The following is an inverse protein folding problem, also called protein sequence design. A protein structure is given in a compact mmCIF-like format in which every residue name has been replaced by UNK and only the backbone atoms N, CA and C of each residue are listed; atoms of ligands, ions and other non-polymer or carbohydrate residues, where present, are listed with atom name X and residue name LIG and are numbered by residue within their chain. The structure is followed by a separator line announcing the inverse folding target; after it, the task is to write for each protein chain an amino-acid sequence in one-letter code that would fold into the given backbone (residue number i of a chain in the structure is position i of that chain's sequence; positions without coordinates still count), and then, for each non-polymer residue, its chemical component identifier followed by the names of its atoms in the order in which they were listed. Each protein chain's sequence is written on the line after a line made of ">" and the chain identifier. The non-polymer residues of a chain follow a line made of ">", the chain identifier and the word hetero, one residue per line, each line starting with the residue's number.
data_IF_574070722263
#
_entry.id   IF_574070722263
#
_cell.length_a   1.000
_cell.length_b   1.000
_cell.length_c   1.000
_cell.angle_alpha   90.00
_cell.angle_beta   90.00
_cell.angle_gamma   90.00
#
_symmetry.space_group_name_H-M   'P 1'
#
loop_
_entity.id
_entity.type
_entity.pdbx_description
1 polymer ?
#
# COMPACT_ATOMS: atom_id res chain seq x y z
N UNK A 1 -6.76 -1.77 18.55
CA UNK A 1 -7.87 -2.17 17.60
C UNK A 1 -9.28 -1.86 18.49
N UNK A 2 -9.47 -2.46 19.37
CA UNK A 2 -10.70 -2.51 20.08
C UNK A 2 -11.20 -0.79 20.16
N UNK A 3 -10.52 0.74 20.43
CA UNK A 3 -10.54 1.87 20.43
C UNK A 3 -11.26 2.07 19.15
N UNK A 4 -10.55 2.09 17.83
CA UNK A 4 -11.17 2.41 16.56
C UNK A 4 -12.08 1.95 15.96
N UNK A 5 -12.22 0.64 16.56
CA UNK A 5 -13.83 -0.48 16.69
C UNK A 5 -14.81 0.92 17.01
N UNK A 6 -14.47 0.73 18.34
CA UNK A 6 -15.45 1.43 19.57
C UNK A 6 -15.50 2.88 19.29
N UNK A 7 -15.00 3.69 18.61
CA UNK A 7 -14.90 5.03 17.90
C UNK A 7 -15.72 5.24 16.68
N UNK A 8 -15.58 4.32 15.49
CA UNK A 8 -15.97 3.86 14.83
C UNK A 8 -17.89 3.59 14.99
N UNK A 9 -17.86 2.50 15.68
CA UNK A 9 -19.17 1.99 16.46
C UNK A 9 -19.90 3.32 17.08
N UNK A 10 -19.33 3.97 17.83
CA UNK A 10 -19.59 5.42 18.86
C UNK A 10 -20.29 5.96 17.61
N UNK A 11 -19.36 6.43 16.77
CA UNK A 11 -19.75 7.61 15.85
C UNK A 11 -21.37 7.13 15.11
N UNK A 12 -21.05 5.77 14.59
CA UNK A 12 -22.27 5.61 14.35
C UNK A 12 -23.76 5.07 14.88
N UNK A 13 -23.56 5.03 16.15
CA UNK A 13 -24.25 4.39 17.21
C UNK A 13 -24.82 6.00 17.97
N UNK A 14 -24.14 6.69 18.49
CA UNK A 14 -24.59 7.73 18.95
C UNK A 14 -24.68 9.02 18.81
N UNK A 15 -25.72 9.08 17.78
CA UNK A 15 -26.59 10.30 16.86
C UNK A 15 -27.07 11.01 18.44
N UNK A 16 -25.91 11.77 19.23
CA UNK A 16 -26.31 12.86 20.02
C UNK A 16 -25.68 13.59 20.56
N UNK A 17 -23.97 13.72 20.51
CA UNK A 17 -22.96 14.61 20.37
C UNK A 17 -22.40 14.97 19.52
N UNK A 18 -22.42 16.24 19.02
CA UNK A 18 -21.26 16.55 17.95
C UNK A 18 -20.01 17.34 18.07
N UNK A 19 -19.37 15.50 18.29
CA UNK A 19 -18.22 15.48 18.27
C UNK A 19 -17.21 16.38 17.15
N UNK A 20 -16.12 17.21 17.03
CA UNK A 20 -15.49 17.74 15.70
C UNK A 20 -14.76 16.56 14.93
N UNK A 21 -15.51 16.16 13.72
CA UNK A 21 -15.50 15.70 12.67
C UNK A 21 -13.31 15.73 12.39
N UNK A 22 -12.54 16.79 12.67
CA UNK A 22 -11.70 16.79 12.54
C UNK A 22 -10.99 16.66 13.24
N UNK A 23 -10.68 16.64 14.60
CA UNK A 23 -10.33 16.17 15.69
C UNK A 23 -10.07 14.63 16.43
N UNK A 24 -12.05 13.99 16.08
CA UNK A 24 -12.10 12.51 15.59
C UNK A 24 -10.88 12.08 14.97
N UNK A 25 -11.00 12.47 13.17
CA UNK A 25 -9.73 12.15 12.65
C UNK A 25 -8.12 12.21 12.98
N UNK A 26 -7.76 13.31 13.48
CA UNK A 26 -7.06 12.99 14.18
C UNK A 26 -6.15 12.21 15.12
N UNK A 27 -7.11 12.06 16.23
CA UNK A 27 -6.94 10.92 16.95
C UNK A 27 -6.89 9.67 16.60
N UNK A 28 -7.80 9.51 15.42
CA UNK A 28 -7.77 8.02 14.94
C UNK A 28 -6.56 7.59 13.96
N UNK A 29 -5.90 9.05 13.33
CA UNK A 29 -4.59 8.51 12.68
C UNK A 29 -3.44 8.65 13.38
N UNK A 30 -3.51 9.72 14.56
CA UNK A 30 -2.13 9.28 15.71
C UNK A 30 -2.30 7.25 16.33
N UNK A 31 -3.60 7.45 16.31
CA UNK A 31 -3.79 5.82 17.01
C UNK A 31 -2.86 5.03 15.77
N UNK A 32 -3.61 4.83 14.55
CA UNK A 32 -3.20 4.11 13.48
C UNK A 32 -1.59 4.31 13.41
N UNK A 33 -0.99 5.90 13.06
CA UNK A 33 0.26 6.07 13.20
C UNK A 33 1.06 5.59 14.11
N UNK A 34 1.28 5.26 15.17
CA UNK A 34 1.89 5.33 16.38
C UNK A 34 2.12 3.57 16.54
N UNK A 35 0.79 3.06 16.47
CA UNK A 35 0.83 1.33 16.31
C UNK A 35 1.69 1.12 15.28
N UNK A 36 1.49 1.69 13.92
CA UNK A 36 2.06 1.26 12.83
C UNK A 36 3.88 1.36 12.95
N UNK A 37 3.99 2.63 13.52
CA UNK A 37 4.98 3.11 13.43
C UNK A 37 6.04 3.06 14.95
N UNK A 38 5.59 2.58 15.76
CA UNK A 38 6.53 2.23 17.09
C UNK A 38 6.38 0.66 16.78
N UNK A 39 5.62 0.10 16.15
CA UNK A 39 5.79 -1.66 16.16
C UNK A 39 7.45 -2.09 15.89
N UNK A 40 7.44 -3.37 16.52
CA UNK A 40 8.31 -3.65 17.27
C UNK A 40 8.37 -5.13 16.70
N UNK A 41 9.66 -6.08 15.55
CA UNK A 41 9.74 -7.05 15.29
C UNK A 41 7.98 -7.80 14.92
N UNK A 42 7.38 -6.80 14.04
CA UNK A 42 6.17 -7.24 13.31
C UNK A 42 6.17 -6.94 11.79
N UNK A 43 5.97 -7.89 10.96
CA UNK A 43 5.71 -7.84 9.70
C UNK A 43 7.18 -8.51 9.22
N UNK A 44 6.87 -9.20 7.47
CA UNK A 44 7.49 -10.13 7.31
C UNK A 44 8.89 -9.76 6.97
N UNK A 45 9.10 -8.31 6.13
CA UNK A 45 10.31 -7.62 5.96
C UNK A 45 10.81 -6.42 7.16
N UNK A 46 10.57 -6.94 8.45
CA UNK A 46 10.77 -5.76 9.47
C UNK A 46 12.56 -6.25 9.73
N UNK A 47 13.03 -7.38 9.58
CA UNK A 47 14.30 -7.47 9.57
C UNK A 47 15.01 -6.92 8.20
N UNK A 48 14.38 -7.04 7.06
CA UNK A 48 15.03 -6.43 6.54
C UNK A 48 15.55 -4.94 6.16
N UNK A 49 14.31 -4.26 6.82
CA UNK A 49 14.29 -2.95 6.35
C UNK A 49 15.60 -2.37 7.88
N UNK A 50 15.57 -2.80 8.59
CA UNK A 50 16.65 -2.75 10.20
C UNK A 50 17.97 -3.27 9.50
N UNK A 51 17.70 -3.83 8.78
CA UNK A 51 19.31 -4.48 8.35
C UNK A 51 19.93 -3.18 7.43
N UNK A 52 18.75 -2.79 6.55
CA UNK A 52 19.33 -2.04 5.48
C UNK A 52 19.78 -0.47 6.29
N UNK A 53 19.00 -0.26 6.56
CA UNK A 53 19.15 1.05 7.39
C UNK A 53 20.65 1.04 8.31
N UNK A 54 20.28 -0.31 8.88
CA UNK A 54 21.99 -0.63 9.92
C UNK A 54 23.34 -0.64 8.75
N UNK A 55 22.94 -1.31 7.75
CA UNK A 55 24.11 -1.17 6.69
C UNK A 55 24.55 0.12 5.85
N UNK A 56 23.37 1.13 5.77
CA UNK A 56 23.53 2.29 5.76
C UNK A 56 24.49 3.31 6.17
N UNK A 57 24.45 3.17 7.81
CA UNK A 57 24.89 4.14 8.57
C UNK A 57 26.34 3.66 8.84
N UNK A 58 26.55 2.10 9.11
CA UNK A 58 27.96 1.74 8.69
C UNK A 58 28.26 1.75 7.57
N UNK A 59 27.74 2.25 6.23
CA UNK A 59 28.63 2.58 5.16
C UNK A 59 28.85 1.46 4.37
N UNK A 60 27.71 0.52 4.99
CA UNK A 60 28.15 -0.79 4.10
C UNK A 60 27.54 -1.01 2.73
N UNK A 61 27.83 -1.79 2.04
CA UNK A 61 27.28 -2.08 0.52
C UNK A 61 26.03 -3.11 1.28
N UNK A 62 25.10 -2.93 0.71
CA UNK A 62 23.80 -3.86 0.85
C UNK A 62 23.98 -4.66 -0.48
N UNK A 63 22.75 -5.85 -0.02
CA UNK A 63 23.08 -7.00 -1.03
C UNK A 63 21.37 -6.62 -1.66
N UNK A 64 20.42 -5.79 -0.99
CA UNK A 64 19.54 -5.51 -1.22
C UNK A 64 18.73 -4.33 -2.09
N UNK A 65 18.82 -4.09 -3.15
CA UNK A 65 18.42 -3.30 -4.17
C UNK A 65 16.92 -2.29 -4.02
N UNK A 66 17.27 -1.22 -3.13
CA UNK A 66 15.68 -0.74 -2.73
C UNK A 66 15.35 0.31 -3.42
N UNK A 67 14.45 0.79 -3.75
CA UNK A 67 13.88 1.81 -4.82
C UNK A 67 14.92 2.81 -4.95
N UNK A 68 14.64 4.46 -5.63
CA UNK A 68 15.68 5.08 -4.77
C UNK A 68 14.89 6.32 -4.05
N UNK A 69 13.97 6.26 -3.88
CA UNK A 69 13.15 7.41 -3.17
C UNK A 69 12.95 6.52 -1.48
N UNK A 70 13.27 5.01 -1.41
CA UNK A 70 13.33 4.82 -0.32
C UNK A 70 14.59 4.95 0.25
N UNK A 71 15.47 4.64 -0.39
CA UNK A 71 17.37 4.61 -0.16
C UNK A 71 17.26 6.40 -0.13
N UNK A 72 16.82 7.20 -1.07
CA UNK A 72 16.62 8.29 -0.14
C UNK A 72 16.14 8.97 0.71
N UNK A 73 14.95 8.38 1.56
CA UNK A 73 14.46 8.74 2.63
C UNK A 73 14.78 8.02 3.88
N UNK A 74 15.60 7.01 3.49
CA UNK A 74 16.59 6.32 4.31
C UNK A 74 17.64 6.81 5.03
N UNK A 75 18.68 7.47 3.72
CA UNK A 75 19.47 8.09 3.81
C UNK A 75 19.30 9.37 4.78
N UNK A 76 18.43 9.93 4.52
CA UNK A 76 17.73 11.67 4.87
C UNK A 76 17.19 10.99 6.30
N UNK A 77 16.71 9.99 7.00
CA UNK A 77 16.48 9.95 8.62
C UNK A 77 17.90 9.64 9.38
N UNK A 78 18.42 8.76 8.37
CA UNK A 78 20.00 8.78 9.10
C UNK A 78 20.71 9.85 9.56
N UNK A 79 20.32 11.12 8.83
CA UNK A 79 21.73 12.12 8.92
C UNK A 79 20.92 13.23 10.77
N UNK A 80 19.85 12.38 10.80
CA UNK A 80 19.08 12.56 12.49
C UNK A 80 19.11 11.77 13.56
N UNK A 81 19.37 10.31 13.20
CA UNK A 81 19.22 9.31 13.92
C UNK A 81 19.72 7.82 13.87
N UNK A 82 20.23 7.41 14.74
CA UNK A 82 21.03 5.81 14.63
C UNK A 82 20.02 4.71 14.68
N UNK A 83 18.49 5.10 15.09
CA UNK A 83 17.49 4.40 15.56
C UNK A 83 16.67 3.89 14.11
N UNK A 84 16.56 3.04 14.05
CA UNK A 84 15.97 2.38 12.88
C UNK A 84 14.32 2.47 12.83
N UNK A 85 13.78 2.40 14.36
CA UNK A 85 12.77 3.14 14.73
C UNK A 85 11.99 4.46 14.14
N UNK A 86 12.79 5.04 13.81
CA UNK A 86 12.42 6.54 13.09
C UNK A 86 12.28 6.04 11.41
N UNK A 87 12.36 4.93 10.93
CA UNK A 87 12.17 4.97 9.63
C UNK A 87 10.77 4.14 9.32
N UNK A 88 10.49 3.58 10.34
CA UNK A 88 8.91 3.00 10.39
C UNK A 88 7.89 3.75 10.84
N UNK A 89 8.42 5.03 11.71
CA UNK A 89 7.55 6.27 11.68
C UNK A 89 7.23 6.85 11.06
N UNK A 90 8.43 7.07 10.29
CA UNK A 90 8.40 8.23 8.69
C UNK A 90 7.59 7.53 7.65
N UNK A 91 7.99 6.12 7.42
CA UNK A 91 7.54 5.92 6.49
C UNK A 91 5.78 4.90 6.67
N UNK A 92 5.52 5.05 7.70
CA UNK A 92 3.71 4.52 8.55
C UNK A 92 3.01 6.06 8.14
N UNK A 93 3.78 6.94 8.07
CA UNK A 93 3.25 8.51 8.55
C UNK A 93 2.89 8.97 6.94
N UNK A 94 3.62 8.86 6.40
CA UNK A 94 3.50 9.00 4.66
C UNK A 94 2.43 8.27 4.15
N UNK A 95 2.24 6.63 4.49
CA UNK A 95 1.91 5.69 3.62
C UNK A 95 0.14 6.35 4.53
N UNK A 96 0.15 6.19 5.71
CA UNK A 96 -1.15 6.62 6.31
C UNK A 96 -1.68 8.18 6.02
N UNK A 97 -1.11 8.78 5.91
CA UNK A 97 -1.42 10.34 5.45
C UNK A 97 -1.68 10.46 3.67
N UNK A 98 -1.38 9.54 3.26
CA UNK A 98 -1.28 9.36 1.91
C UNK A 98 -3.45 8.25 1.81
N UNK A 99 -3.31 7.30 2.28
CA UNK A 99 -4.54 6.66 2.22
C UNK A 99 -5.69 8.03 3.47
N UNK A 100 -4.97 8.75 4.26
CA UNK A 100 -6.69 9.19 4.52
C UNK A 100 -6.74 10.31 3.96
N UNK A 101 -5.90 10.67 3.46
CA UNK A 101 -6.02 11.93 1.49
C UNK A 101 -6.67 11.50 0.95
N UNK A 102 -6.63 10.07 0.28
CA UNK A 102 -7.60 9.52 -0.46
C UNK A 102 -8.65 8.81 -0.33
N UNK A 103 -8.95 8.45 0.93
CA UNK A 103 -10.44 8.14 1.65
C UNK A 103 -10.63 9.60 1.93
N UNK A 104 -10.68 10.26 2.35
CA UNK A 104 -11.17 11.87 2.56
C UNK A 104 -11.88 12.57 0.89
N UNK A 105 -10.96 12.27 0.14
CA UNK A 105 -10.91 12.67 -1.49
C UNK A 105 -11.83 11.87 -2.02
N UNK A 106 -12.10 10.64 -2.10
CA UNK A 106 -13.04 9.76 -2.42
C UNK A 106 -14.37 9.03 -2.01
N UNK A 107 -14.32 9.22 -0.59
CA UNK A 107 -15.15 7.90 -0.52
C UNK A 107 -16.39 8.90 0.37
N UNK A 108 -17.61 8.45 0.46
CA UNK A 108 -18.86 9.39 0.80
C UNK A 108 -18.94 8.92 2.29
N UNK A 109 -18.64 7.96 2.96
CA UNK A 109 -18.54 8.12 4.36
C UNK A 109 -16.41 7.09 4.40
N UNK A 110 -16.22 8.44 5.10
CA UNK A 110 -14.92 8.63 6.09
C UNK A 110 -14.50 7.20 6.68
N UNK A 111 -15.48 7.20 7.84
CA UNK A 111 -14.94 5.83 8.84
C UNK A 111 -15.18 4.85 8.41
N UNK A 112 -16.21 4.55 7.34
CA UNK A 112 -16.49 3.18 6.85
C UNK A 112 -15.24 3.01 5.86
N UNK A 113 -14.61 3.72 5.15
CA UNK A 113 -13.97 3.53 4.01
C UNK A 113 -12.22 3.02 5.15
N UNK A 114 -12.14 3.82 6.41
CA UNK A 114 -11.04 3.40 7.34
C UNK A 114 -11.19 2.45 8.16
N UNK A 115 -12.75 1.64 8.01
CA UNK A 115 -12.56 0.45 8.86
C UNK A 115 -12.42 -0.38 7.75
N UNK A 116 -12.93 -0.55 6.85
CA UNK A 116 -12.56 -1.37 5.56
C UNK A 116 -10.93 -1.52 5.59
N UNK A 117 -10.40 -0.45 5.61
CA UNK A 117 -8.95 -0.49 5.28
C UNK A 117 -8.46 -1.19 6.29
N UNK A 118 -8.95 -1.40 7.70
CA UNK A 118 -8.33 -1.71 8.76
C UNK A 118 -8.88 -3.30 8.59
N UNK A 119 -10.28 -3.40 8.26
CA UNK A 119 -10.79 -4.61 8.65
C UNK A 119 -10.30 -5.96 7.42
N UNK A 120 -10.20 -5.39 6.04
CA UNK A 120 -9.58 -5.62 5.00
C UNK A 120 -8.35 -6.21 5.35
N UNK A 121 -7.60 -6.35 6.38
CA UNK A 121 -6.51 -6.00 6.47
C UNK A 121 -5.29 -5.42 5.91
N UNK A 122 -5.96 -4.14 4.93
CA UNK A 122 -4.87 -3.33 4.30
C UNK A 122 -3.96 -2.35 5.15
N UNK A 123 -4.39 -2.42 6.38
CA UNK A 123 -3.42 -2.02 7.47
C UNK A 123 -2.51 -2.90 8.52
N UNK A 124 -2.33 -4.07 8.18
CA UNK A 124 -1.63 -4.84 8.55
C UNK A 124 -0.47 -5.69 7.43
N UNK A 125 -1.24 -5.38 6.09
CA UNK A 125 -0.67 -5.62 5.13
C UNK A 125 0.74 -4.43 4.72
N UNK A 126 0.42 -3.33 4.91
CA UNK A 126 1.19 -2.21 5.00
C UNK A 126 2.89 -2.58 6.20
N UNK A 127 2.17 -3.37 6.79
CA UNK A 127 3.89 -3.56 8.07
C UNK A 127 4.82 -4.56 7.28
N UNK A 128 4.15 -5.45 6.66
CA UNK A 128 4.78 -6.49 5.79
C UNK A 128 5.76 -5.88 4.67
N UNK A 129 5.03 -4.80 3.98
CA UNK A 129 5.18 -4.34 2.62
C UNK A 129 5.51 -3.04 2.70
N UNK A 130 6.36 -2.67 3.27
CA UNK A 130 6.36 -0.97 3.63
C UNK A 130 6.50 -0.36 2.37
N UNK A 131 7.58 -0.79 1.48
CA UNK A 131 7.42 0.02 0.33
C UNK A 131 6.34 -0.34 -0.64
N UNK A 132 6.36 -1.10 -0.56
CA UNK A 132 4.55 -1.61 -1.75
C UNK A 132 3.53 -0.51 -1.27
N UNK A 133 3.56 -0.34 -0.07
CA UNK A 133 2.23 0.07 1.06
C UNK A 133 2.30 1.72 0.37
N UNK A 134 3.56 2.49 0.50
CA UNK A 134 4.33 4.05 0.45
C UNK A 134 3.40 3.89 -0.96
N UNK A 135 4.06 3.05 -2.13
CA UNK A 135 3.70 3.40 -3.40
C UNK A 135 2.08 3.25 -3.60
N UNK A 136 1.53 2.09 -3.13
CA UNK A 136 -0.01 2.23 -2.85
C UNK A 136 -0.86 3.30 -2.74
N UNK A 137 -0.64 3.79 -1.44
CA UNK A 137 -1.16 4.77 -0.85
C UNK A 137 -0.82 6.29 -1.22
N UNK A 138 -0.20 6.82 -1.96
CA UNK A 138 0.53 7.64 -2.92
C UNK A 138 -0.24 7.38 -4.19
N UNK A 139 -0.35 6.59 -5.04
CA UNK A 139 -0.86 6.00 -6.28
C UNK A 139 -2.40 6.39 -6.11
N UNK A 140 -3.13 5.69 -5.23
CA UNK A 140 -4.25 5.85 -4.53
C UNK A 140 -4.75 7.62 -4.19
N UNK A 141 -3.58 8.15 -3.86
CA UNK A 141 -3.95 9.52 -3.56
C UNK A 141 -4.17 10.14 -5.14
N UNK A 142 -3.72 9.53 -6.01
CA UNK A 142 -2.97 10.19 -6.89
C UNK A 142 -4.33 9.86 -8.11
N UNK A 143 -4.98 9.15 -7.99
CA UNK A 143 -7.02 8.82 -8.85
C UNK A 143 -7.55 9.79 -8.57
N UNK A 144 -7.30 10.93 -7.60
CA UNK A 144 -8.20 12.53 -7.81
C UNK A 144 -8.36 13.04 -8.98
N UNK A 145 -6.88 12.76 -9.68
CA UNK A 145 -6.44 13.50 -11.04
C UNK A 145 -6.94 12.99 -12.27
N UNK A 146 -7.42 11.85 -11.98
CA UNK A 146 -8.22 10.47 -12.93
C UNK A 146 -9.60 11.43 -13.32
N UNK A 147 -10.32 11.85 -11.90
CA UNK A 147 -11.43 12.18 -12.30
C UNK A 147 -11.66 13.84 -13.17
N UNK A 148 -10.47 14.29 -12.84
CA UNK A 148 -10.44 15.86 -13.67
C UNK A 148 -9.70 15.59 -14.83
N UNK A 149 -9.18 14.17 -15.47
CA UNK A 149 -8.57 14.09 -16.52
C UNK A 149 -7.43 15.09 -16.55
N UNK A 150 -6.56 15.42 -15.13
CA UNK A 150 -5.19 16.05 -15.28
C UNK A 150 -4.06 14.86 -15.55
N UNK A 151 -3.76 14.99 -16.80
CA UNK A 151 -2.65 13.93 -17.03
C UNK A 151 -1.32 13.77 -16.10
N UNK A 152 -1.13 15.14 -16.39
CA UNK A 152 0.48 15.52 -15.82
C UNK A 152 0.32 15.63 -14.49
N UNK A 153 -1.04 16.00 -13.89
CA UNK A 153 -0.73 15.61 -12.48
C UNK A 153 -0.68 13.71 -11.68
N UNK A 154 -1.40 13.30 -12.38
CA UNK A 154 -1.70 11.96 -12.18
C UNK A 154 -0.06 11.29 -12.47
N UNK A 155 0.23 11.68 -13.85
CA UNK A 155 1.66 11.41 -14.07
C UNK A 155 2.91 11.56 -12.74
N UNK A 156 2.75 12.58 -12.72
CA UNK A 156 3.89 13.00 -11.61
C UNK A 156 3.71 12.43 -10.53
N UNK A 157 2.50 12.25 -9.83
CA UNK A 157 1.96 11.39 -8.84
C UNK A 157 2.08 10.24 -8.77
N UNK A 158 2.61 8.92 -10.08
CA UNK A 158 2.75 7.90 -9.89
C UNK A 158 3.94 7.90 -10.28
N UNK A 159 5.10 8.81 -10.73
CA UNK A 159 6.12 8.35 -11.27
C UNK A 159 7.10 8.85 -9.60
N UNK A 160 6.07 9.57 -8.71
CA UNK A 160 6.83 9.89 -7.06
C UNK A 160 6.38 8.56 -6.46
N UNK A 161 5.34 7.87 -6.91
CA UNK A 161 4.98 6.49 -6.50
C UNK A 161 5.95 5.34 -6.43
N UNK A 162 6.57 5.66 -8.16
CA UNK A 162 7.64 4.76 -8.88
C UNK A 162 8.76 4.67 -7.59
N UNK A 163 9.15 5.90 -7.19
CA UNK A 163 10.53 5.97 -6.43
C UNK A 163 10.54 5.39 -4.88
N UNK A 164 9.80 4.85 -4.64
CA UNK A 164 9.00 3.77 -3.62
C UNK A 164 8.99 2.61 -3.82
N UNK A 165 8.58 2.13 -5.09
CA UNK A 165 8.28 1.03 -5.69
C UNK A 165 8.02 0.61 -7.32
N UNK A 166 8.81 0.47 -8.25
CA UNK A 166 8.69 0.21 -9.45
C UNK A 166 7.31 -0.19 -10.20
N UNK A 167 7.01 -0.94 -9.77
CA UNK A 167 5.65 -1.82 -10.33
C UNK A 167 4.40 -0.67 -10.10
N UNK A 168 4.35 0.68 -9.54
CA UNK A 168 3.52 2.07 -9.36
C UNK A 168 3.36 2.23 -10.94
N UNK A 169 4.27 2.19 -11.69
CA UNK A 169 4.59 2.75 -12.80
C UNK A 169 3.35 1.85 -13.91
N UNK A 170 2.70 0.85 -13.37
CA UNK A 170 2.12 0.34 -14.27
C UNK A 170 0.56 0.80 -14.15
N UNK A 171 0.45 1.95 -12.95
CA UNK A 171 -0.77 3.09 -12.84
C UNK A 171 -0.73 3.44 -13.97
N UNK A 172 0.11 4.31 -14.47
CA UNK A 172 0.20 5.19 -15.70
C UNK A 172 -0.59 5.09 -16.85
N UNK A 173 -1.13 3.28 -17.10
CA UNK A 173 -2.02 2.83 -17.94
C UNK A 173 -3.16 3.25 -17.55
N UNK A 174 -3.23 3.15 -16.45
CA UNK A 174 -4.93 3.31 -15.98
C UNK A 174 -5.34 4.89 -16.33
N UNK A 175 -4.47 5.23 -16.45
CA UNK A 175 -5.09 7.18 -16.80
C UNK A 175 -5.73 6.71 -18.08
N UNK A 176 -5.43 6.27 -19.50
CA UNK A 176 -6.05 5.72 -20.74
C UNK A 176 -7.16 4.84 -20.49
N UNK A 177 -7.21 4.07 -20.19
CA UNK A 177 -8.17 2.81 -19.74
C UNK A 177 -9.55 3.66 -18.94
N UNK A 178 -9.17 4.12 -17.68
CA UNK A 178 -10.37 4.97 -17.28
C UNK A 178 -10.69 6.61 -17.91
N UNK A 179 -10.02 7.20 -18.71
CA UNK A 179 -10.29 8.40 -18.96
C UNK A 179 -11.06 8.02 -20.48
N UNK A 180 -10.89 6.76 -20.84
CA UNK A 180 -11.36 6.58 -22.18
C UNK A 180 -13.05 5.36 -22.24
N UNK A 181 -13.86 6.03 -23.01
CA UNK A 181 -15.14 4.74 -23.02
C UNK A 181 -14.87 3.79 -23.62
N UNK A 182 -14.09 2.72 -23.16
CA UNK A 182 -13.89 1.51 -23.16
C UNK A 182 -15.69 0.68 -23.04
N UNK A 183 -16.04 -0.42 -24.61
CA UNK A 183 -17.07 -1.52 -23.92
C UNK A 183 -16.86 -2.23 -22.74
N UNK A 184 -18.08 -2.28 -21.73
CA UNK A 184 -17.18 -3.46 -20.96
C UNK A 184 -17.57 -4.30 -20.64
N UNK A 185 -16.89 -4.84 -22.23
CA UNK A 185 -16.40 -6.15 -22.68
C UNK A 185 -14.87 -6.18 -22.68
N UNK A 186 -14.51 -5.01 -23.09
CA UNK A 186 -13.18 -4.78 -23.02
C UNK A 186 -12.54 -5.07 -21.61
N UNK A 187 -13.16 -4.08 -20.50
CA UNK A 187 -12.65 -4.59 -19.15
C UNK A 187 -12.94 -6.37 -18.41
N UNK A 188 -13.99 -6.80 -18.92
CA UNK A 188 -14.51 -7.97 -18.57
C UNK A 188 -13.31 -9.51 -19.13
N UNK A 189 -12.70 -8.57 -20.94
CA UNK A 189 -11.40 -9.32 -20.84
C UNK A 189 -10.49 -9.22 -20.62
N UNK A 190 -9.95 -7.72 -19.84
CA UNK A 190 -8.67 -7.95 -19.48
C UNK A 190 -8.80 -8.02 -17.92
N UNK A 191 -9.94 -8.63 -17.00
CA UNK A 191 -10.06 -9.09 -15.95
C UNK A 191 -10.02 -10.06 -16.35
N UNK A 192 -10.52 -11.10 -17.19
CA UNK A 192 -10.07 -12.46 -17.59
C UNK A 192 -9.09 -13.06 -18.02
N UNK A 193 -8.08 -12.05 -18.80
CA UNK A 193 -6.86 -12.05 -18.92
C UNK A 193 -6.13 -11.95 -17.97
N UNK A 194 -6.10 -11.27 -17.05
CA UNK A 194 -5.39 -11.04 -15.73
C UNK A 194 -6.00 -12.83 -14.63
N UNK A 195 -7.04 -13.26 -14.92
CA UNK A 195 -6.99 -14.07 -14.08
C UNK A 195 -6.69 -15.23 -14.70
N UNK A 196 -6.62 -15.73 -16.03
CA UNK A 196 -5.97 -16.77 -16.88
C UNK A 196 -3.99 -16.65 -16.69
N UNK A 197 -3.56 -15.38 -16.65
CA UNK A 197 -2.25 -15.34 -16.64
C UNK A 197 -1.89 -15.76 -14.98
N UNK A 198 -2.80 -15.54 -13.85
CA UNK A 198 -2.70 -15.89 -12.27
C UNK A 198 -3.10 -17.81 -12.46
N UNK A 199 -3.75 -17.96 -13.38
CA UNK A 199 -3.74 -19.87 -12.74
C UNK A 199 -3.07 -20.29 -13.58
N UNK A 200 -2.43 -19.72 -14.87
CA UNK A 200 -1.16 -20.75 -15.63
C UNK A 200 0.29 -20.10 -14.45
N UNK A 201 -0.03 -18.77 -13.66
CA UNK A 201 1.27 -18.91 -13.31
C UNK A 201 0.76 -19.85 -12.19
N UNK A 202 0.42 -20.23 -10.68
CA UNK A 202 0.19 -21.71 -10.46
C UNK A 202 0.42 -22.71 -10.94
N UNK A 203 0.45 -22.69 -12.05
CA UNK A 203 0.51 -23.99 -12.83
C UNK A 203 2.18 -24.11 -13.25
N UNK A 204 2.65 -22.46 -13.72
CA UNK A 204 3.90 -23.57 -14.54
C UNK A 204 4.78 -22.87 -13.34
N UNK A 205 4.85 -22.38 -12.44
CA UNK A 205 5.82 -21.80 -11.41
C UNK A 205 6.28 -23.12 -10.80
N UNK A 206 5.60 -23.66 -10.07
CA UNK A 206 5.98 -25.07 -9.70
C UNK A 206 6.88 -25.66 -10.32
N UNK A 207 6.68 -26.20 -11.44
CA UNK A 207 7.01 -26.72 -12.68
C UNK A 207 8.57 -25.82 -13.63
N UNK A 208 8.69 -24.57 -13.56
CA UNK A 208 10.12 -23.86 -13.44
C UNK A 208 10.88 -23.70 -12.48
N UNK A 209 10.04 -23.31 -11.27
CA UNK A 209 11.12 -22.76 -10.57
C UNK A 209 11.95 -23.85 -10.26
N UNK A 210 11.66 -25.11 -9.35
CA UNK A 210 12.85 -26.15 -9.24
C UNK A 210 13.95 -26.78 -9.97
N UNK A 211 13.81 -25.99 -11.70
CA UNK A 211 14.81 -25.98 -12.54
C UNK A 211 16.29 -24.82 -12.68
N UNK A 212 15.69 -23.92 -11.60
CA UNK A 212 16.53 -22.65 -11.67
C UNK A 212 17.04 -23.00 -9.94
N UNK A 213 18.10 -23.72 -9.67
CA UNK A 213 18.88 -24.14 -8.38
C UNK A 213 18.88 -22.61 -7.39
N UNK A 214 18.63 -21.63 -7.91
CA UNK A 214 18.90 -20.25 -7.34
C UNK A 214 17.01 -19.75 -6.62
N UNK A 215 16.03 -20.17 -7.61
CA UNK A 215 15.57 -20.01 -6.80
C UNK A 215 14.23 -20.93 -6.23
N UNK A 216 14.93 -22.37 -5.95
CA UNK A 216 14.34 -23.08 -5.31
C UNK A 216 13.47 -22.83 -3.78
N UNK A 217 14.63 -22.03 -3.16
CA UNK A 217 14.10 -21.37 -1.75
C UNK A 217 13.01 -20.51 -1.85
N UNK A 218 12.67 -20.27 -3.02
CA UNK A 218 11.50 -19.31 -3.18
C UNK A 218 9.77 -19.69 -3.32
N UNK A 219 10.19 -21.20 -3.49
CA UNK A 219 9.11 -21.86 -3.77
C UNK A 219 8.25 -22.19 -2.28
N UNK A 220 9.20 -22.36 -1.26
CA UNK A 220 8.77 -22.58 0.04
C UNK A 220 8.09 -21.43 0.22
N UNK A 221 8.46 -20.51 0.52
CA UNK A 221 7.89 -19.01 1.28
C UNK A 221 6.66 -18.60 0.27
N UNK A 222 6.62 -19.38 -0.64
CA UNK A 222 5.43 -18.55 -1.93
C UNK A 222 3.98 -19.19 -1.13
N UNK A 223 4.25 -20.71 -0.77
CA UNK A 223 2.88 -21.41 -0.43
C UNK A 223 2.03 -20.53 0.93
N UNK A 224 2.60 -20.01 1.57
CA UNK A 224 2.44 -19.61 2.94
C UNK A 224 1.76 -17.57 3.08
N UNK A 225 1.75 -16.93 1.67
CA UNK A 225 1.20 -15.36 1.69
C UNK A 225 0.93 -14.39 0.88
N UNK A 226 0.08 -15.04 -0.27
CA UNK A 226 -0.04 -14.06 -1.20
C UNK A 226 -1.57 -13.43 -1.25
N UNK A 227 -1.77 -12.70 0.05
CA UNK A 227 -3.13 -12.49 0.50
C UNK A 227 -3.26 -10.65 -0.42
N UNK A 228 -2.04 -10.36 -0.74
CA UNK A 228 -1.95 -9.25 -1.86
C UNK A 228 -3.10 -9.29 -2.99
N UNK A 229 -3.19 -10.00 -4.26
CA UNK A 229 -3.78 -10.62 -4.91
C UNK A 229 -5.57 -10.48 -4.15
N UNK A 230 -5.87 -11.33 -2.87
CA UNK A 230 -7.55 -11.03 -3.51
C UNK A 230 -7.79 -9.73 -3.04
N UNK A 231 -7.05 -8.65 -2.18
CA UNK A 231 -7.15 -7.29 -2.18
C UNK A 231 -7.54 -6.20 -3.36
N UNK A 232 -6.43 -7.01 -4.40
CA UNK A 232 -6.29 -6.20 -5.86
C UNK A 232 -7.69 -7.11 -6.71
N UNK A 233 -8.01 -8.00 -6.71
CA UNK A 233 -9.27 -8.68 -6.81
C UNK A 233 -10.27 -8.24 -6.56
N UNK A 234 -10.43 -7.87 -5.49
CA UNK A 234 -11.96 -7.08 -4.68
C UNK A 234 -12.05 -5.45 -5.57
N UNK A 235 -10.82 -5.24 -5.10
CA UNK A 235 -10.68 -3.50 -5.52
C UNK A 235 -10.81 -3.31 -7.24
N UNK A 236 -10.76 -4.23 -7.61
CA UNK A 236 -10.83 -4.32 -9.37
C UNK A 236 -12.55 -4.33 -9.43
N UNK A 237 -13.12 -5.38 -8.91
CA UNK A 237 -14.71 -5.99 -8.81
C UNK A 237 -15.76 -4.24 -8.29
N UNK A 238 -14.86 -3.96 -6.65
CA UNK A 238 -15.90 -2.57 -6.75
C UNK A 238 -15.69 -1.45 -8.05
N UNK A 239 -14.50 -1.47 -8.87
CA UNK A 239 -14.70 -0.38 -9.93
C UNK A 239 -15.73 -0.66 -11.09
N UNK A 240 -15.78 -2.22 -11.20
CA UNK A 240 -16.48 -2.79 -12.48
C UNK A 240 -18.08 -2.64 -12.14
N UNK A 241 -18.93 -1.62 -10.17
CA UNK A 241 -20.09 -2.43 -9.95
C UNK A 241 -20.54 -0.85 -10.07
N UNK A 242 -19.61 0.40 -9.80
CA UNK A 242 -19.96 1.69 -9.70
C UNK A 242 -20.09 2.43 -11.45
#
# INVERSE_FOLDING_TARGET
>A
MMIITFYIFAELTIGGHKINHRFARGIVFLTLWLIAGLRYNVGRDFANYLREFNFLLYGRVSWIDFEPGYRLLSSAIALFTTNAQYLFLVTSFITLWFVFKAIDKHSESFYLSLFLFVAMYFYFNSFNEVRHYMAVSISFYGTRYLAKRDFTKYAITIVIASLFHYSALIMLFAYFFVTRNYRRTTYLMAIGIAVLIRILYFRIIPIVVPLIPRYANYLYYHREGSSATLSVVIAGLIFCIA
#
